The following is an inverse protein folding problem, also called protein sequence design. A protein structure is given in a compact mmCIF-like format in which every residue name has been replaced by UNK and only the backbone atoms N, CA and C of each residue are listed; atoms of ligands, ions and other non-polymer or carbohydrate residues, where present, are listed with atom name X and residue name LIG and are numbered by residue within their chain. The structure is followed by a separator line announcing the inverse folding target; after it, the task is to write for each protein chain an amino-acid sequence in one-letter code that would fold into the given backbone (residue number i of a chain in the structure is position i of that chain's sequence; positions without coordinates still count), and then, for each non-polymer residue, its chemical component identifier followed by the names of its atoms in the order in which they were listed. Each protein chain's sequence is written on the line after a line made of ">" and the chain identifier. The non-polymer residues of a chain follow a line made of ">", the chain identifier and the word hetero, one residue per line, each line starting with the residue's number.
data_IF_481351350090
#
_entry.id   IF_481351350090
#
_cell.length_a   1.000
_cell.length_b   1.000
_cell.length_c   1.000
_cell.angle_alpha   90.00
_cell.angle_beta   90.00
_cell.angle_gamma   90.00
#
_symmetry.space_group_name_H-M   'P 1'
#
loop_
_entity.id
_entity.type
_entity.pdbx_description
1 polymer ?
#
# COMPACT_ATOMS: atom_id res chain seq x y z
N UNK A 1 20.10 9.42 10.04
CA UNK A 1 18.91 8.40 10.76
C UNK A 1 18.02 7.74 10.02
N UNK A 2 18.24 6.33 9.77
CA UNK A 2 17.32 5.65 9.07
C UNK A 2 15.65 5.67 10.15
N UNK A 3 14.70 5.13 9.47
CA UNK A 3 13.11 5.03 9.78
C UNK A 3 13.33 4.30 11.12
N UNK A 4 14.30 2.98 10.72
CA UNK A 4 13.80 2.17 12.51
C UNK A 4 14.81 3.20 13.49
N UNK A 5 15.84 4.20 13.11
CA UNK A 5 16.61 4.66 14.22
C UNK A 5 15.63 5.22 14.80
N UNK A 6 14.93 6.52 13.90
CA UNK A 6 13.98 7.43 14.86
C UNK A 6 13.20 6.48 15.25
N UNK A 7 11.93 5.38 14.73
CA UNK A 7 10.96 4.94 15.48
C UNK A 7 11.59 4.38 16.78
N UNK A 8 12.76 3.66 17.17
CA UNK A 8 13.56 2.97 18.34
C UNK A 8 13.66 4.34 19.07
N UNK A 9 14.59 5.27 18.60
CA UNK A 9 15.10 6.31 19.49
C UNK A 9 14.26 6.93 20.23
N UNK A 10 13.10 7.50 19.49
CA UNK A 10 12.15 9.01 19.67
C UNK A 10 10.97 8.25 20.04
N UNK A 11 10.14 7.53 18.74
CA UNK A 11 8.53 7.18 18.93
C UNK A 11 8.10 5.89 19.99
N UNK A 12 9.12 4.87 19.85
CA UNK A 12 9.27 3.22 20.53
C UNK A 12 8.71 3.67 22.13
N UNK A 13 8.83 4.90 22.28
CA UNK A 13 8.62 5.02 24.15
C UNK A 13 7.20 5.60 24.71
N UNK A 14 6.69 6.33 23.51
CA UNK A 14 5.43 7.02 23.25
C UNK A 14 4.27 5.86 23.13
N UNK A 15 4.24 4.48 22.58
CA UNK A 15 3.29 3.49 22.54
C UNK A 15 3.05 2.43 23.55
N UNK A 16 2.47 3.11 24.26
CA UNK A 16 1.93 2.68 25.59
C UNK A 16 1.20 1.18 25.09
N UNK A 17 0.29 1.32 24.33
CA UNK A 17 -0.29 0.62 24.02
C UNK A 17 0.61 -0.50 23.44
N UNK A 18 -0.98 -2.07 24.08
CA UNK A 18 -0.28 -3.54 23.56
C UNK A 18 -0.73 -3.66 22.19
N UNK A 19 -1.80 -2.04 21.92
CA UNK A 19 -2.22 -2.74 20.54
C UNK A 19 -1.61 -1.81 19.54
N UNK A 20 -0.06 -1.44 19.78
CA UNK A 20 0.60 -0.46 19.04
C UNK A 20 1.58 -1.40 18.71
N UNK A 21 1.67 -2.76 18.64
CA UNK A 21 2.56 -4.14 19.04
C UNK A 21 4.35 -3.61 18.91
N UNK A 22 4.27 -2.20 19.89
CA UNK A 22 5.82 -1.83 20.05
C UNK A 22 6.53 -1.10 19.44
N UNK A 23 5.76 -0.52 17.97
CA UNK A 23 6.04 -0.19 16.73
C UNK A 23 6.96 -1.20 15.91
N UNK A 24 6.93 -2.16 16.35
CA UNK A 24 7.32 -3.56 15.51
C UNK A 24 7.08 -4.10 14.13
N UNK A 25 5.77 -3.58 13.66
CA UNK A 25 5.22 -4.32 13.02
C UNK A 25 4.26 -3.14 11.86
N UNK A 26 3.77 -3.62 11.10
CA UNK A 26 3.21 -2.82 9.83
C UNK A 26 2.03 -2.04 10.01
N UNK A 27 1.37 -2.78 11.19
CA UNK A 27 -0.08 -2.75 11.35
C UNK A 27 -0.16 -1.82 12.93
N UNK A 28 -1.24 -1.43 13.03
CA UNK A 28 -1.79 -1.30 14.67
C UNK A 28 -2.68 -2.57 14.67
N UNK A 29 -3.21 -2.92 16.05
CA UNK A 29 -4.09 -4.38 16.43
C UNK A 29 -4.46 -4.44 17.63
N UNK A 30 -5.79 -3.82 17.75
CA UNK A 30 -6.64 -3.86 18.88
C UNK A 30 -7.35 -5.30 18.84
N UNK A 31 -6.79 -6.70 19.66
CA UNK A 31 -7.59 -7.58 19.85
C UNK A 31 -8.63 -7.40 20.34
N UNK A 32 -8.99 -6.65 21.29
CA UNK A 32 -10.60 -6.29 22.11
C UNK A 32 -11.40 -6.20 20.84
N UNK A 33 -11.44 -5.19 20.40
CA UNK A 33 -12.15 -4.73 19.14
C UNK A 33 -11.78 -5.12 17.83
N UNK A 34 -11.30 -6.44 18.00
CA UNK A 34 -10.54 -7.08 16.99
C UNK A 34 -10.38 -6.33 15.15
N UNK A 35 -9.46 -5.09 15.98
CA UNK A 35 -9.42 -3.90 14.75
C UNK A 35 -8.22 -3.79 14.38
N UNK A 36 -7.73 -4.11 13.28
CA UNK A 36 -6.52 -3.81 12.54
C UNK A 36 -6.45 -2.31 11.41
N UNK A 37 -5.44 -1.66 11.19
CA UNK A 37 -5.35 -0.10 10.90
C UNK A 37 -3.57 0.03 10.06
N UNK A 38 -3.38 0.40 9.62
CA UNK A 38 -2.38 0.46 8.73
C UNK A 38 -2.25 1.73 8.28
N UNK A 39 -1.28 2.62 7.73
CA UNK A 39 -1.20 4.01 7.80
C UNK A 39 0.21 3.88 6.75
N UNK A 40 -0.23 4.51 5.24
CA UNK A 40 1.38 5.00 4.68
C UNK A 40 0.84 6.29 3.70
N UNK A 41 2.45 6.84 3.13
CA UNK A 41 2.29 8.04 2.71
C UNK A 41 3.05 7.68 1.13
N UNK A 42 2.57 8.02 0.58
CA UNK A 42 3.37 8.00 -1.17
C UNK A 42 3.39 9.17 -1.64
N UNK A 43 4.68 9.45 -1.77
CA UNK A 43 5.43 10.69 -2.87
C UNK A 43 5.60 10.78 -4.27
N UNK A 44 5.20 11.47 -4.81
CA UNK A 44 5.79 11.45 -6.40
C UNK A 44 7.38 11.38 -6.19
N UNK A 45 8.13 10.88 -7.30
CA UNK A 45 9.20 10.75 -7.39
C UNK A 45 10.02 9.90 -6.34
N UNK A 46 9.18 9.75 -5.53
CA UNK A 46 10.07 8.44 -4.35
C UNK A 46 9.20 7.00 -4.62
N UNK A 47 7.56 7.06 -4.61
CA UNK A 47 7.28 5.71 -4.70
C UNK A 47 6.22 5.48 -5.77
N UNK A 48 6.57 6.42 -6.62
CA UNK A 48 6.05 6.67 -8.25
C UNK A 48 6.85 7.16 -9.26
N UNK A 49 7.33 7.35 -9.92
CA UNK A 49 7.67 8.19 -10.91
C UNK A 49 7.04 9.44 -11.28
N UNK A 50 5.83 9.25 -11.89
CA UNK A 50 5.24 10.75 -12.22
C UNK A 50 3.56 10.36 -11.85
N UNK A 51 2.44 11.65 -12.09
CA UNK A 51 1.67 11.45 -12.02
C UNK A 51 0.38 11.15 -13.39
N UNK A 52 1.55 11.24 -14.75
CA UNK A 52 0.75 11.29 -16.44
C UNK A 52 -0.16 10.35 -16.30
N UNK A 53 -0.26 9.07 -15.78
CA UNK A 53 -1.28 7.74 -15.56
C UNK A 53 -2.22 7.82 -14.38
N UNK A 54 -2.58 8.93 -13.85
CA UNK A 54 -2.74 8.98 -12.23
C UNK A 54 -3.94 7.89 -11.95
N UNK A 55 -4.81 7.17 -13.07
CA UNK A 55 -5.76 6.09 -12.49
C UNK A 55 -4.81 4.46 -11.82
N UNK A 56 -3.68 4.37 -12.48
CA UNK A 56 -2.63 3.90 -12.40
C UNK A 56 -1.63 3.60 -11.24
N UNK A 57 -1.57 4.84 -10.88
CA UNK A 57 -0.62 5.60 -9.66
C UNK A 57 -1.77 5.06 -8.51
N UNK A 58 -2.79 5.73 -8.34
CA UNK A 58 -3.93 5.24 -7.74
C UNK A 58 -4.11 3.89 -7.12
N UNK A 59 -4.35 3.12 -8.21
CA UNK A 59 -4.29 1.59 -8.05
C UNK A 59 -3.23 1.22 -7.35
N UNK A 60 -2.04 1.38 -7.84
CA UNK A 60 -0.71 1.17 -7.14
C UNK A 60 -0.46 1.33 -5.49
N UNK A 61 -0.87 2.61 -5.34
CA UNK A 61 -0.74 2.98 -3.92
C UNK A 61 -2.02 2.26 -3.02
N UNK A 62 -2.78 2.02 -3.81
CA UNK A 62 -4.31 1.08 -2.54
C UNK A 62 -3.69 0.21 -2.29
N UNK A 63 -2.93 -0.59 -3.55
CA UNK A 63 -2.87 -1.99 -3.26
C UNK A 63 -1.80 -2.06 -2.91
N UNK A 64 -0.64 -1.52 -2.57
CA UNK A 64 0.38 -1.21 -1.65
C UNK A 64 -0.22 -0.79 -0.11
N UNK A 65 -1.14 0.02 0.28
CA UNK A 65 -1.35 0.13 1.42
C UNK A 65 -2.54 -0.85 2.14
N UNK A 66 -3.11 -1.57 0.90
CA UNK A 66 -3.67 -2.64 1.56
C UNK A 66 -3.06 -4.15 1.98
N UNK A 67 -1.76 -4.04 1.34
CA UNK A 67 -0.74 -5.15 1.31
C UNK A 67 -0.44 -5.57 2.74
N UNK A 68 -0.46 -4.59 3.54
CA UNK A 68 -0.57 -4.32 5.06
C UNK A 68 -0.74 -5.52 5.75
N UNK A 69 -2.40 -5.06 5.57
CA UNK A 69 -3.32 -5.80 6.28
C UNK A 69 -3.55 -7.21 5.79
N UNK A 70 -3.45 -7.25 4.30
CA UNK A 70 -3.65 -9.11 3.52
C UNK A 70 -2.04 -9.60 4.21
N UNK A 71 -0.89 -9.51 4.46
CA UNK A 71 -0.17 -9.78 4.77
C UNK A 71 0.40 -10.76 5.92
N UNK A 72 -0.82 -9.54 7.11
CA UNK A 72 -1.13 -9.91 8.11
C UNK A 72 -2.65 -10.86 8.46
N UNK A 73 -3.15 -11.40 7.73
CA UNK A 73 -4.36 -12.02 7.54
C UNK A 73 -5.32 -11.54 7.41
N UNK A 74 -5.18 -10.38 7.75
CA UNK A 74 -6.70 -9.10 7.44
C UNK A 74 -7.92 -8.98 6.51
N UNK A 75 -8.59 -9.10 6.20
CA UNK A 75 -9.74 -8.53 4.91
C UNK A 75 -9.63 -7.24 5.13
N UNK A 76 -8.92 -6.04 4.24
CA UNK A 76 -9.16 -4.80 4.49
C UNK A 76 -10.88 -4.47 4.30
N UNK A 77 -11.25 -3.71 4.89
CA UNK A 77 -12.47 -3.34 4.63
C UNK A 77 -13.32 -1.57 4.30
N UNK A 78 -12.40 -0.72 4.90
CA UNK A 78 -12.40 0.58 4.47
C UNK A 78 -10.72 1.32 4.11
N UNK A 79 -10.98 2.48 3.58
CA UNK A 79 -9.93 3.12 3.31
C UNK A 79 -10.69 4.46 3.46
N UNK A 80 -9.16 5.25 3.74
CA UNK A 80 -9.51 6.81 4.20
C UNK A 80 -8.24 7.30 3.23
N UNK A 81 -8.58 8.37 2.56
CA UNK A 81 -7.29 8.83 1.42
C UNK A 81 -7.36 10.27 1.76
N UNK A 82 -6.00 10.89 2.23
CA UNK A 82 -5.75 11.67 2.15
C UNK A 82 -4.83 12.28 0.93
N UNK A 83 -4.85 13.30 0.39
CA UNK A 83 -4.24 14.11 -0.89
C UNK A 83 -3.84 15.21 -0.60
N UNK A 84 -2.61 15.76 -1.12
CA UNK A 84 -2.08 16.96 -1.36
C UNK A 84 -1.54 17.29 -2.86
N UNK A 85 -1.90 18.49 -3.00
CA UNK A 85 -1.27 18.36 -4.44
C UNK A 85 -1.86 19.81 -5.14
N UNK A 86 -2.05 20.71 -6.28
CA UNK A 86 -2.11 21.31 -6.92
C UNK A 86 -3.08 21.68 -7.97
N UNK A 87 -3.64 22.26 -8.97
CA UNK A 87 -4.34 22.43 -9.60
C UNK A 87 -4.14 21.84 -10.87
N UNK A 88 -2.88 21.20 -11.09
CA UNK A 88 -2.35 20.78 -12.23
C UNK A 88 -2.40 19.13 -11.85
N UNK A 89 -2.30 18.43 -10.56
CA UNK A 89 -2.15 17.52 -10.43
C UNK A 89 -3.98 16.98 -10.55
N UNK A 90 -4.83 18.41 -9.77
CA UNK A 90 -6.34 17.69 -9.40
C UNK A 90 -7.18 18.11 -10.72
N UNK A 91 -7.16 18.12 -11.95
CA UNK A 91 -7.86 18.29 -13.33
C UNK A 91 -8.66 17.69 -13.09
N UNK A 92 -10.45 18.21 -13.81
CA UNK A 92 -11.47 17.59 -13.48
C UNK A 92 -11.11 15.84 -14.95
N UNK A 93 -10.25 16.07 -15.38
CA UNK A 93 -9.94 14.88 -16.34
C UNK A 93 -9.32 13.95 -15.29
N UNK A 94 -8.37 14.22 -14.44
CA UNK A 94 -7.53 13.64 -13.69
C UNK A 94 -7.92 12.78 -12.71
N UNK A 95 -9.51 13.36 -11.95
CA UNK A 95 -10.07 13.38 -10.74
C UNK A 95 -11.10 12.00 -11.16
N UNK A 96 -11.82 12.09 -12.51
CA UNK A 96 -12.41 11.54 -13.13
C UNK A 96 -11.54 9.99 -13.29
N UNK A 97 -10.55 10.27 -13.49
CA UNK A 97 -9.43 8.54 -14.22
C UNK A 97 -9.18 8.24 -12.43
N UNK A 98 -8.95 9.10 -11.51
CA UNK A 98 -9.13 8.54 -10.47
C UNK A 98 -10.34 8.02 -9.60
N UNK A 99 -11.35 8.79 -9.56
CA UNK A 99 -12.84 8.16 -9.09
C UNK A 99 -12.98 6.50 -10.06
N UNK A 100 -12.76 6.29 -11.02
CA UNK A 100 -13.06 5.66 -11.79
C UNK A 100 -11.77 4.08 -11.33
N UNK A 101 -10.12 4.57 -11.00
CA UNK A 101 -9.32 3.73 -10.70
C UNK A 101 -10.31 3.03 -9.09
N UNK A 102 -10.17 4.11 -8.04
CA UNK A 102 -11.35 3.82 -7.06
C UNK A 102 -11.97 2.98 -6.95
N UNK A 103 -13.10 3.13 -7.73
CA UNK A 103 -14.21 2.16 -7.82
C UNK A 103 -13.71 0.58 -8.44
N UNK A 104 -13.06 0.63 -9.55
CA UNK A 104 -11.98 -0.92 -9.87
C UNK A 104 -11.66 -1.02 -8.83
N UNK A 105 -10.98 -0.91 -7.99
CA UNK A 105 -10.19 -1.66 -6.26
C UNK A 105 -11.55 -1.61 -5.45
N UNK A 106 -11.94 -1.49 -5.22
CA UNK A 106 -13.76 -0.90 -4.51
C UNK A 106 -14.61 -2.23 -4.68
N UNK A 107 -14.49 -2.91 -5.94
CA UNK A 107 -15.32 -3.70 -6.93
C UNK A 107 -14.27 -4.88 -6.77
N UNK A 108 -13.08 -4.76 -6.63
CA UNK A 108 -11.86 -5.34 -6.75
C UNK A 108 -11.57 -6.71 -5.31
N UNK A 109 -11.52 -6.06 -4.59
CA UNK A 109 -11.13 -5.94 -3.02
C UNK A 109 -12.25 -5.87 -2.31
N UNK A 110 -13.69 -5.43 -2.36
CA UNK A 110 -15.06 -5.61 -2.00
C UNK A 110 -14.48 -4.19 -0.38
N UNK A 111 -13.36 -3.50 -0.79
CA UNK A 111 -13.21 -1.90 0.02
C UNK A 111 -14.38 -1.43 0.02
N UNK A 112 -14.56 -0.20 0.74
CA UNK A 112 -15.35 0.61 0.82
C UNK A 112 -14.43 2.18 1.28
N UNK A 113 -14.60 3.04 0.39
CA UNK A 113 -14.03 4.90 0.68
C UNK A 113 -15.12 4.64 2.17
N UNK A 114 -13.86 5.17 3.58
CA UNK A 114 -14.63 6.10 4.72
C UNK A 114 -14.56 7.52 4.55
N UNK A 115 -13.80 8.32 3.92
CA UNK A 115 -13.73 9.50 3.79
C UNK A 115 -11.80 9.69 3.57
N UNK A 116 -11.24 11.08 3.91
CA UNK A 116 -10.19 11.45 3.54
C UNK A 116 -10.11 12.73 3.69
N UNK A 117 -9.41 13.72 3.04
CA UNK A 117 -9.21 15.32 3.07
C UNK A 117 -8.18 15.49 1.98
N UNK A 118 -8.02 16.69 1.55
CA UNK A 118 -7.80 17.16 0.38
C UNK A 118 -6.82 18.84 0.94
N UNK A 119 -5.25 18.91 0.56
CA UNK A 119 -4.95 19.91 0.66
C UNK A 119 -4.09 20.44 -0.27
N UNK A 120 -3.97 21.95 -0.53
CA UNK A 120 -3.27 22.40 -1.49
C UNK A 120 -2.03 22.77 -1.23
N UNK A 121 -1.03 21.78 -2.43
CA UNK A 121 0.30 21.89 -1.72
C UNK A 121 1.18 21.32 -3.45
N UNK A 122 2.09 22.48 -3.16
CA UNK A 122 2.97 22.15 -4.47
C UNK A 122 3.87 20.54 -5.24
N UNK A 123 3.76 19.92 -3.86
CA UNK A 123 4.11 18.60 -3.52
C UNK A 123 3.19 17.36 -4.02
N UNK A 124 2.73 16.65 -4.70
CA UNK A 124 2.16 15.88 -5.05
C UNK A 124 2.14 14.50 -3.98
N UNK A 125 1.71 13.96 -2.45
CA UNK A 125 1.25 13.05 -2.27
C UNK A 125 0.08 12.68 -1.92
N UNK A 126 -0.10 11.51 -1.22
CA UNK A 126 -1.46 10.55 -0.80
C UNK A 126 -1.05 9.65 0.16
N UNK A 127 -1.81 9.52 1.06
CA UNK A 127 -1.57 9.26 2.63
C UNK A 127 -3.00 8.36 2.29
N UNK A 128 -2.89 6.79 2.62
CA UNK A 128 -4.11 5.86 2.77
C UNK A 128 -4.38 4.98 4.26
N UNK A 129 -5.01 5.03 4.81
CA UNK A 129 -5.32 4.49 5.97
C UNK A 129 -6.31 4.00 5.60
N UNK A 130 -5.70 2.12 5.78
CA UNK A 130 -6.38 0.67 5.33
C UNK A 130 -7.13 0.15 6.78
N UNK A 131 -8.41 0.02 7.19
CA UNK A 131 -8.85 -0.69 8.01
C UNK A 131 -9.87 -1.81 8.02
N UNK A 132 -9.43 -2.84 8.64
CA UNK A 132 -9.68 -4.13 8.29
C UNK A 132 -9.89 -5.26 10.04
N UNK A 133 -10.41 -5.82 10.10
CA UNK A 133 -11.03 -6.39 11.32
C UNK A 133 -10.39 -8.06 11.07
N UNK A 134 -10.00 -8.68 12.41
CA UNK A 134 -9.88 -9.93 12.67
C UNK A 134 -9.73 -10.41 14.04
N UNK A 135 -10.13 -11.51 14.49
CA UNK A 135 -9.98 -11.73 15.87
C UNK A 135 -8.50 -12.02 15.82
N UNK A 136 -7.57 -12.90 14.93
CA UNK A 136 -6.24 -12.80 14.91
C UNK A 136 -5.34 -12.12 13.79
N UNK A 137 -4.08 -12.37 14.33
CA UNK A 137 -3.16 -11.87 13.27
C UNK A 137 -1.90 -12.21 13.10
N UNK A 138 -1.26 -12.56 11.90
CA UNK A 138 0.48 -13.22 11.69
C UNK A 138 1.00 -12.34 12.06
N UNK A 139 2.00 -12.49 12.98
CA UNK A 139 3.01 -11.40 13.30
C UNK A 139 4.59 -11.87 12.62
N UNK A 140 5.47 -11.16 12.21
CA UNK A 140 6.17 -11.12 10.81
C UNK A 140 7.47 -11.69 11.73
N UNK A 141 7.86 -11.36 13.15
CA UNK A 141 8.53 -12.15 13.69
C UNK A 141 8.53 -13.35 14.64
N UNK A 142 7.49 -14.59 14.27
CA UNK A 142 6.96 -15.81 14.65
C UNK A 142 7.46 -16.90 14.33
N UNK A 143 8.80 -15.90 13.13
CA UNK A 143 9.15 -17.63 11.90
C UNK A 143 10.21 -18.21 13.29
N UNK A 144 10.50 -19.60 13.18
CA UNK A 144 11.21 -20.56 13.45
C UNK A 144 12.54 -21.03 13.43
N UNK A 145 13.50 -20.84 13.76
CA UNK A 145 14.41 -22.16 12.72
C UNK A 145 14.16 -23.39 12.60
N UNK A 146 14.28 -23.89 11.29
CA UNK A 146 14.01 -25.02 10.49
C UNK A 146 12.44 -25.00 9.54
N UNK A 147 11.76 -23.89 9.82
CA UNK A 147 10.71 -23.26 9.17
C UNK A 147 11.04 -23.04 7.58
N UNK A 148 10.15 -23.71 7.10
CA UNK A 148 10.24 -23.21 4.91
C UNK A 148 9.58 -21.87 4.63
N UNK A 149 10.38 -21.67 3.62
CA UNK A 149 10.67 -20.39 3.01
C UNK A 149 9.57 -20.41 2.19
N UNK A 150 8.10 -20.07 2.12
CA UNK A 150 7.54 -20.08 0.43
C UNK A 150 7.27 -18.52 0.44
N UNK A 151 7.15 -18.35 -1.24
CA UNK A 151 7.08 -16.82 -1.60
C UNK A 151 5.89 -17.28 -2.54
N UNK A 152 5.09 -16.15 -2.66
CA UNK A 152 3.51 -15.96 -4.05
C UNK A 152 4.35 -15.09 -5.12
N UNK A 153 3.77 -15.46 -6.22
CA UNK A 153 4.24 -15.12 -6.97
C UNK A 153 6.00 -15.01 -7.37
N UNK A 154 6.20 -14.20 -8.55
CA UNK A 154 7.48 -14.05 -9.36
C UNK A 154 8.18 -13.07 -8.54
N UNK A 155 9.25 -12.63 -7.91
CA UNK A 155 10.41 -12.01 -6.83
C UNK A 155 10.72 -11.02 -7.92
N UNK A 156 10.93 -9.81 -8.43
CA UNK A 156 11.55 -8.74 -9.00
C UNK A 156 10.40 -8.06 -9.90
N UNK A 157 9.88 -8.87 -10.43
CA UNK A 157 8.75 -8.19 -11.71
C UNK A 157 8.37 -6.62 -11.47
N UNK A 158 7.92 -6.44 -10.22
CA UNK A 158 7.83 -4.55 -10.53
C UNK A 158 8.84 -4.20 -10.52
N UNK A 159 10.13 -4.67 -9.62
CA UNK A 159 11.36 -3.45 -10.05
C UNK A 159 11.65 -3.53 -11.36
N UNK A 160 11.57 -4.92 -12.02
CA UNK A 160 11.83 -5.08 -13.53
C UNK A 160 10.99 -3.75 -14.24
N UNK A 161 9.71 -3.72 -13.92
CA UNK A 161 9.03 -2.59 -14.69
C UNK A 161 9.63 -1.13 -14.55
N UNK A 162 9.50 -1.06 -13.18
CA UNK A 162 10.17 0.45 -12.69
C UNK A 162 11.55 0.92 -13.73
N UNK A 163 12.47 -0.52 -13.69
CA UNK A 163 13.38 -0.53 -14.34
C UNK A 163 13.55 -0.40 -16.19
N UNK A 164 12.65 -0.44 -16.19
CA UNK A 164 12.24 -0.25 -18.15
C UNK A 164 11.23 1.11 -17.88
N UNK A 165 10.53 1.73 -17.01
CA UNK A 165 9.65 3.04 -16.97
C UNK A 165 10.89 4.32 -16.83
N UNK A 166 12.02 3.69 -16.15
CA UNK A 166 13.41 4.50 -16.36
C UNK A 166 14.21 4.09 -17.11
N UNK A 167 13.84 3.82 -18.54
CA UNK A 167 14.45 3.20 -19.28
C UNK A 167 16.29 2.49 -19.27
N UNK A 168 16.16 2.15 -18.06
CA UNK A 168 17.54 1.13 -17.70
C UNK A 168 17.44 -0.02 -18.12
N UNK A 169 16.22 -0.69 -18.56
CA UNK A 169 16.45 -2.33 -18.88
C UNK A 169 15.34 -1.99 -20.29
N UNK A 170 15.69 -2.52 -21.06
CA UNK A 170 14.73 -3.06 -22.48
C UNK A 170 14.37 -4.28 -23.01
N UNK A 171 13.07 -4.20 -23.21
CA UNK A 171 12.82 -6.11 -23.32
C UNK A 171 12.02 -5.84 -24.96
N UNK A 172 11.72 -6.91 -25.35
CA UNK A 172 10.40 -6.94 -26.30
C UNK A 172 9.09 -6.57 -25.77
N UNK A 173 8.22 -5.91 -26.45
CA UNK A 173 6.47 -5.31 -26.18
C UNK A 173 6.14 -5.76 -25.07
N UNK A 174 6.19 -7.43 -25.03
CA UNK A 174 4.89 -8.07 -24.96
C UNK A 174 5.51 -8.23 -23.07
N UNK A 175 6.93 -8.84 -22.79
CA UNK A 175 7.42 -8.41 -21.34
C UNK A 175 7.56 -6.93 -20.48
N UNK A 176 7.52 -5.89 -21.76
CA UNK A 176 7.64 -4.39 -21.37
C UNK A 176 6.23 -4.15 -20.67
N UNK A 177 4.62 -4.54 -21.60
CA UNK A 177 3.32 -4.63 -20.92
C UNK A 177 3.61 -5.23 -19.77
N UNK A 178 4.22 -6.68 -19.22
CA UNK A 178 3.46 -7.38 -18.49
C UNK A 178 4.66 -7.04 -17.09
N UNK A 179 5.58 -6.55 -17.14
CA UNK A 179 6.80 -5.71 -16.05
C UNK A 179 6.18 -4.76 -15.14
N UNK A 180 5.62 -3.88 -16.59
CA UNK A 180 5.10 -2.14 -16.38
C UNK A 180 3.80 -2.58 -15.46
N UNK A 181 2.74 -3.41 -16.12
CA UNK A 181 1.65 -3.56 -15.17
C UNK A 181 1.44 -4.27 -14.33
N UNK A 182 2.62 -5.00 -13.91
CA UNK A 182 3.33 -5.90 -12.13
C UNK A 182 3.77 -4.35 -11.44
N UNK A 183 4.45 -3.29 -12.08
CA UNK A 183 4.68 -1.92 -11.25
C UNK A 183 3.36 -1.75 -10.91
N UNK A 184 2.47 -1.42 -12.13
CA UNK A 184 0.84 -0.23 -11.36
C UNK A 184 -0.04 -1.22 -11.04
N UNK A 185 -0.04 -2.10 -11.14
CA UNK A 185 -1.30 -3.38 -10.65
C UNK A 185 -0.82 -4.65 -9.67
N UNK A 186 0.08 -4.52 -9.11
CA UNK A 186 0.96 -5.41 -7.97
C UNK A 186 -0.52 -6.63 -7.16
N UNK A 187 0.10 -7.59 -7.77
CA UNK A 187 -0.84 -8.59 -6.94
C UNK A 187 -0.83 -8.97 -5.53
N UNK A 188 -2.57 -9.30 -5.13
CA UNK A 188 -2.23 -9.39 -3.48
C UNK A 188 -2.86 -10.61 -3.77
N UNK A 189 -2.36 -11.50 -3.15
CA UNK A 189 -2.89 -12.85 -2.62
C UNK A 189 -3.70 -12.88 -1.80
N UNK A 190 -4.71 -12.53 -1.76
CA UNK A 190 -6.39 -12.56 -0.67
C UNK A 190 -6.56 -13.89 -0.48
N UNK A 191 -6.59 -14.89 -1.47
CA UNK A 191 -7.04 -15.70 -1.49
C UNK A 191 -6.26 -17.06 -0.03
N UNK A 192 -4.92 -16.13 0.29
CA UNK A 192 -4.25 -17.02 1.43
C UNK A 192 -4.70 -16.02 2.72
N UNK A 193 -5.93 -15.56 2.79
CA UNK A 193 -6.44 -15.11 4.29
C UNK A 193 -6.82 -16.19 4.88
N UNK A 194 -8.30 -16.81 3.53
CA UNK A 194 -9.22 -17.86 3.82
C UNK A 194 -8.88 -18.99 4.69
N UNK A 195 -7.70 -19.56 4.67
CA UNK A 195 -6.66 -20.47 5.18
C UNK A 195 -6.49 -20.41 6.25
#
# INVERSE_FOLDING_TARGET
>A
MNEFEIVNNYFRKLAISKASLNLNDDIFFDKKNKLAVSTDTYFEKTHFLNFKKPGQVIKKIIRSSISDLICKGVYPKYIFICASGNKHYFTKKNLAKISNSIRSEQNKFKISIGGGDTVKSNKLSFSITSIGYASTIIHRNKAKKNDDIYVTGNLGDSFTGLSILKNIIRTNSRLEKYFIDKYFSPELHIKFIKK
#
